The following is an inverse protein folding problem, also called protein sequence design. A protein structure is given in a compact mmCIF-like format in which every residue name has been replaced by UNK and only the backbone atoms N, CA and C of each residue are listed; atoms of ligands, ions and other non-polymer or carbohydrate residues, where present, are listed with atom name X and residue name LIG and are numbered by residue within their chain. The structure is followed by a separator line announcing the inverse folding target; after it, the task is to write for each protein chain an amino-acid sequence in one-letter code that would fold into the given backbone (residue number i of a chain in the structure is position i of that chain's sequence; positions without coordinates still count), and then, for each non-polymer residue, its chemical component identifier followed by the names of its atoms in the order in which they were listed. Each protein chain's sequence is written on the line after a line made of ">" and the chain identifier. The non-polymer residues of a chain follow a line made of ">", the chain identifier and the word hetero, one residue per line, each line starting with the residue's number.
data_IF_786801419997
#
_entry.id   IF_786801419997
#
_cell.length_a   1.000
_cell.length_b   1.000
_cell.length_c   1.000
_cell.angle_alpha   90.00
_cell.angle_beta   90.00
_cell.angle_gamma   90.00
#
_symmetry.space_group_name_H-M   'P 1'
#
loop_
_entity.id
_entity.type
_entity.pdbx_description
1 polymer ?
#
# COMPACT_ATOMS: atom_id res chain seq x y z
N UNK A 1 13.73 -31.11 -43.54
CA UNK A 1 13.67 -30.83 -42.19
C UNK A 1 12.63 -31.94 -41.85
N UNK A 2 13.23 -32.44 -40.33
CA UNK A 2 12.50 -33.34 -39.95
C UNK A 2 11.09 -32.89 -39.08
N UNK A 3 10.15 -33.44 -39.20
CA UNK A 3 8.95 -32.90 -38.08
C UNK A 3 9.57 -32.11 -36.66
N UNK A 4 10.27 -33.01 -35.99
CA UNK A 4 10.73 -32.60 -35.09
C UNK A 4 11.48 -31.07 -35.16
N UNK A 5 12.30 -30.72 -36.00
CA UNK A 5 12.48 -29.45 -36.37
C UNK A 5 12.14 -28.67 -36.62
N UNK A 6 10.89 -28.73 -37.28
CA UNK A 6 9.75 -28.08 -37.75
C UNK A 6 8.59 -27.71 -36.40
N UNK A 7 8.56 -28.52 -35.68
CA UNK A 7 7.81 -28.34 -34.50
C UNK A 7 8.59 -27.12 -33.38
N UNK A 8 9.85 -27.43 -33.33
CA UNK A 8 10.66 -26.50 -32.43
C UNK A 8 10.54 -25.42 -33.36
N UNK A 9 10.70 -24.71 -34.47
CA UNK A 9 11.02 -23.76 -35.35
C UNK A 9 9.63 -23.39 -35.08
N UNK A 10 8.60 -23.77 -35.02
CA UNK A 10 6.98 -23.43 -34.50
C UNK A 10 6.79 -22.76 -33.39
N UNK A 11 7.47 -23.48 -32.24
CA UNK A 11 7.16 -23.39 -31.06
C UNK A 11 8.11 -21.83 -30.57
N UNK A 12 9.54 -21.80 -31.30
CA UNK A 12 10.03 -20.45 -30.84
C UNK A 12 9.51 -19.40 -31.62
N UNK A 13 8.77 -19.07 -32.72
CA UNK A 13 8.19 -18.07 -33.34
C UNK A 13 6.86 -17.95 -32.25
N UNK A 14 6.17 -18.92 -31.98
CA UNK A 14 5.21 -18.53 -31.32
C UNK A 14 5.44 -18.08 -30.23
N UNK A 15 6.52 -18.08 -28.95
CA UNK A 15 6.75 -17.78 -28.22
C UNK A 15 7.22 -16.29 -28.10
N UNK A 16 7.79 -16.27 -29.62
CA UNK A 16 8.28 -14.60 -29.88
C UNK A 16 7.32 -13.70 -29.96
N UNK A 17 6.17 -13.96 -30.47
CA UNK A 17 4.92 -13.76 -30.40
C UNK A 17 4.19 -13.45 -29.78
N UNK A 18 3.98 -14.23 -28.74
CA UNK A 18 2.94 -14.34 -27.15
C UNK A 18 3.80 -13.99 -26.22
N UNK A 19 5.49 -13.99 -26.27
CA UNK A 19 5.90 -13.88 -24.63
C UNK A 19 5.74 -15.41 -23.72
N UNK A 20 5.07 -16.63 -24.56
CA UNK A 20 5.01 -17.65 -23.14
C UNK A 20 5.86 -18.09 -22.79
N UNK A 21 5.55 -18.93 -21.52
CA UNK A 21 6.26 -19.83 -21.07
C UNK A 21 6.43 -20.97 -21.61
N UNK A 22 7.61 -21.45 -21.57
CA UNK A 22 7.89 -22.52 -22.64
C UNK A 22 6.26 -23.96 -22.06
N UNK A 23 5.95 -23.99 -21.14
CA UNK A 23 5.28 -25.07 -20.57
C UNK A 23 3.83 -24.61 -21.13
N UNK A 24 3.27 -22.97 -21.18
CA UNK A 24 1.98 -22.45 -21.73
C UNK A 24 2.34 -22.59 -23.60
N UNK A 25 3.39 -22.33 -24.24
CA UNK A 25 3.62 -22.65 -25.43
C UNK A 25 3.44 -24.33 -25.96
N UNK A 26 4.34 -24.84 -25.57
CA UNK A 26 4.18 -26.33 -25.17
C UNK A 26 2.19 -26.84 -25.44
N UNK A 27 1.71 -26.68 -24.03
CA UNK A 27 0.13 -26.70 -24.31
C UNK A 27 -0.64 -26.69 -24.88
N UNK A 28 -0.44 -25.31 -25.20
CA UNK A 28 -1.53 -24.26 -26.22
C UNK A 28 -1.30 -25.31 -27.97
N UNK A 29 0.41 -25.03 -28.24
CA UNK A 29 1.00 -25.42 -29.64
C UNK A 29 0.00 -27.02 -30.02
N UNK A 30 0.51 -28.30 -28.29
CA UNK A 30 -0.09 -29.29 -28.67
C UNK A 30 -1.56 -29.26 -29.22
N UNK A 31 -2.46 -28.71 -28.66
CA UNK A 31 -3.95 -28.27 -28.43
C UNK A 31 -4.41 -27.93 -29.66
N UNK A 32 -3.21 -27.02 -30.37
CA UNK A 32 -3.75 -26.81 -32.19
C UNK A 32 -2.69 -27.25 -33.32
N UNK A 33 -2.88 -28.28 -32.44
CA UNK A 33 -2.18 -29.06 -34.00
C UNK A 33 -0.68 -28.57 -34.32
N UNK A 34 0.10 -27.60 -33.55
CA UNK A 34 1.28 -26.80 -33.94
C UNK A 34 0.85 -26.15 -34.96
N UNK A 35 -0.56 -25.77 -35.14
CA UNK A 35 -0.75 -24.11 -36.32
C UNK A 35 -0.70 -22.98 -35.20
N UNK A 36 -0.09 -22.47 -35.71
CA UNK A 36 0.65 -20.48 -35.12
C UNK A 36 -0.49 -19.50 -35.14
N UNK A 37 -1.45 -19.66 -36.43
CA UNK A 37 -2.23 -18.64 -36.16
C UNK A 37 -3.20 -18.94 -35.04
N UNK A 38 -3.88 -20.29 -35.18
CA UNK A 38 -5.29 -20.71 -34.14
C UNK A 38 -4.22 -20.87 -32.58
N UNK A 39 -3.39 -20.93 -32.48
CA UNK A 39 -2.41 -21.08 -30.83
C UNK A 39 -2.82 -20.07 -30.69
N UNK A 40 -2.13 -19.22 -31.28
CA UNK A 40 -1.87 -17.40 -31.29
C UNK A 40 -3.00 -16.51 -31.00
N UNK A 41 -4.23 -16.94 -31.53
CA UNK A 41 -5.33 -16.33 -30.93
C UNK A 41 -6.23 -17.08 -29.44
N UNK A 42 -5.79 -18.42 -29.21
CA UNK A 42 -5.98 -19.09 -28.28
C UNK A 42 -5.22 -18.52 -27.07
N UNK A 43 -4.24 -18.85 -27.01
CA UNK A 43 -3.48 -17.70 -26.13
C UNK A 43 -3.75 -16.43 -25.63
N UNK A 44 -4.41 -15.47 -26.79
CA UNK A 44 -5.01 -14.10 -26.38
C UNK A 44 -6.54 -14.56 -25.77
N UNK A 45 -6.69 -15.60 -25.88
CA UNK A 45 -8.37 -15.82 -24.96
C UNK A 45 -8.21 -16.68 -23.69
N UNK A 46 -6.53 -17.21 -23.57
CA UNK A 46 -6.22 -17.77 -22.52
C UNK A 46 -5.61 -16.76 -21.17
N UNK A 47 -6.84 -16.59 -20.37
CA UNK A 47 -6.05 -15.45 -19.08
C UNK A 47 -4.97 -15.89 -18.57
N UNK A 48 -4.96 -17.00 -18.10
CA UNK A 48 -3.90 -17.54 -17.36
C UNK A 48 -2.75 -18.05 -18.05
N UNK A 49 -2.55 -17.97 -19.12
CA UNK A 49 -1.17 -18.16 -20.08
C UNK A 49 -0.79 -16.38 -20.34
N UNK A 50 -1.94 -15.47 -20.45
CA UNK A 50 -1.08 -14.21 -20.30
C UNK A 50 -0.70 -13.48 -19.24
N UNK A 51 -1.04 -13.72 -17.96
CA UNK A 51 -0.79 -13.94 -16.33
C UNK A 51 1.04 -14.14 -16.83
N UNK A 52 0.71 -15.61 -16.67
CA UNK A 52 2.13 -16.35 -17.16
C UNK A 52 3.41 -15.99 -17.85
N UNK A 53 2.95 -14.89 -19.00
CA UNK A 53 3.66 -14.35 -20.08
C UNK A 53 4.32 -12.77 -19.82
N UNK A 54 3.69 -12.39 -19.27
CA UNK A 54 3.40 -11.16 -18.47
C UNK A 54 5.05 -11.23 -17.27
N UNK A 55 4.60 -12.44 -16.59
CA UNK A 55 5.47 -12.89 -15.41
C UNK A 55 6.94 -13.17 -16.43
N UNK A 56 6.25 -13.95 -17.91
CA UNK A 56 8.07 -13.88 -18.39
C UNK A 56 8.83 -13.01 -18.58
N UNK A 57 7.96 -11.83 -19.22
CA UNK A 57 8.52 -10.75 -19.48
C UNK A 57 9.26 -10.12 -18.39
N UNK A 58 9.17 -10.45 -17.02
CA UNK A 58 9.68 -9.87 -15.98
C UNK A 58 11.03 -10.53 -15.50
N UNK A 59 11.67 -11.61 -16.12
CA UNK A 59 12.41 -12.15 -16.20
C UNK A 59 13.85 -11.31 -16.67
N UNK A 60 14.39 -10.41 -15.74
CA UNK A 60 15.32 -9.55 -15.61
C UNK A 60 16.31 -10.17 -16.43
N UNK A 61 17.05 -9.94 -17.62
CA UNK A 61 18.46 -10.90 -17.09
C UNK A 61 19.30 -10.70 -16.02
N UNK A 62 19.97 -11.99 -15.37
CA UNK A 62 20.64 -12.32 -14.34
C UNK A 62 21.64 -11.32 -14.27
N UNK A 63 22.04 -10.62 -14.76
CA UNK A 63 22.65 -9.61 -14.84
C UNK A 63 22.38 -8.25 -14.50
N UNK A 64 21.11 -7.94 -15.38
CA UNK A 64 20.59 -6.53 -14.85
C UNK A 64 20.23 -7.21 -13.63
N UNK A 65 19.81 -8.06 -13.65
CA UNK A 65 18.66 -8.46 -11.70
C UNK A 65 19.73 -8.31 -10.63
N UNK A 66 20.85 -8.12 -10.71
CA UNK A 66 22.14 -8.37 -9.47
C UNK A 66 21.97 -6.75 -9.85
N UNK A 67 22.87 -5.86 -11.07
CA UNK A 67 23.01 -4.43 -10.64
C UNK A 67 21.56 -3.56 -10.28
N UNK A 68 20.89 -4.21 -10.08
CA UNK A 68 19.45 -3.55 -9.75
C UNK A 68 19.45 -3.86 -7.95
N UNK A 69 19.80 -4.76 -7.89
CA UNK A 69 19.96 -5.35 -6.50
C UNK A 69 21.55 -5.11 -5.48
N UNK A 70 22.01 -5.07 -6.27
CA UNK A 70 23.41 -3.88 -5.66
C UNK A 70 23.32 -2.28 -5.66
N UNK A 71 22.85 -1.59 -6.75
CA UNK A 71 22.72 -0.67 -6.48
C UNK A 71 21.41 0.20 -5.37
N UNK A 72 20.26 -1.10 -5.09
CA UNK A 72 19.32 -0.98 -3.80
C UNK A 72 20.02 -0.86 -2.82
N UNK A 73 20.97 -1.83 -2.57
CA UNK A 73 21.66 -1.77 -1.65
C UNK A 73 22.56 -1.18 -1.05
N UNK A 74 23.28 -0.25 -2.12
CA UNK A 74 24.32 0.77 -2.17
C UNK A 74 23.32 2.04 -1.25
N UNK A 75 21.74 2.00 -1.81
CA UNK A 75 21.21 3.31 -1.42
C UNK A 75 20.66 2.94 0.11
N UNK A 76 20.37 1.16 0.56
CA UNK A 76 20.30 1.46 1.72
C UNK A 76 21.20 1.47 3.06
N UNK A 77 22.66 1.14 2.27
CA UNK A 77 23.76 1.72 3.34
C UNK A 77 24.31 2.77 2.96
N UNK A 78 23.35 3.77 2.39
CA UNK A 78 23.78 5.34 2.26
C UNK A 78 22.80 5.73 3.83
N UNK A 79 21.51 5.40 2.95
CA UNK A 79 20.34 5.61 4.45
C UNK A 79 20.65 5.49 5.47
N UNK A 80 20.99 4.15 5.86
CA UNK A 80 21.31 3.86 7.24
C UNK A 80 22.65 4.31 7.57
N UNK A 81 23.82 4.85 7.11
CA UNK A 81 24.86 5.07 7.58
C UNK A 81 24.78 6.92 7.63
N UNK A 82 23.68 7.10 6.93
CA UNK A 82 23.69 9.01 7.55
C UNK A 82 22.82 8.66 8.51
N UNK A 83 21.98 8.02 8.78
CA UNK A 83 21.05 8.30 9.83
C UNK A 83 21.89 8.07 11.53
N UNK A 84 22.96 6.91 11.43
CA UNK A 84 23.56 6.28 12.23
C UNK A 84 24.49 7.72 12.30
N UNK A 85 25.10 8.64 11.61
CA UNK A 85 25.63 9.55 12.00
C UNK A 85 25.49 11.07 12.37
N UNK A 86 24.22 10.97 12.16
CA UNK A 86 22.76 12.51 12.30
C UNK A 86 22.65 11.98 14.06
N UNK A 87 22.29 10.26 14.18
CA UNK A 87 22.13 10.24 15.81
C UNK A 87 23.35 10.45 16.69
N UNK A 88 24.56 10.25 16.49
CA UNK A 88 25.93 10.74 16.80
C UNK A 88 26.33 12.23 17.32
N UNK A 89 26.01 13.70 16.44
CA UNK A 89 26.30 14.59 16.60
C UNK A 89 25.06 15.15 17.36
N UNK A 90 23.91 14.93 17.83
CA UNK A 90 23.17 15.40 18.61
C UNK A 90 23.04 15.10 20.12
N UNK A 91 24.88 14.92 20.72
CA UNK A 91 24.88 14.55 22.20
C UNK A 91 25.87 15.76 22.66
N UNK A 92 25.31 16.57 22.61
CA UNK A 92 24.84 17.91 23.40
C UNK A 92 24.26 18.18 24.87
N UNK A 93 24.55 17.68 26.01
CA UNK A 93 24.06 17.86 27.11
C UNK A 93 22.53 17.62 27.53
N UNK A 94 22.12 16.39 27.63
CA UNK A 94 21.61 15.98 28.81
C UNK A 94 21.96 14.13 29.23
N UNK A 95 22.68 14.33 30.50
CA UNK A 95 22.92 12.75 31.04
C UNK A 95 21.71 12.16 31.58
N UNK A 96 20.93 10.94 30.75
CA UNK A 96 20.13 9.90 31.42
C UNK A 96 19.14 9.09 30.38
N UNK A 97 19.50 8.50 29.67
CA UNK A 97 19.54 6.92 29.46
C UNK A 97 19.28 6.01 28.33
N UNK A 98 20.48 4.83 28.54
CA UNK A 98 20.40 3.87 27.70
C UNK A 98 21.40 3.95 26.53
N UNK A 99 22.47 2.82 26.66
CA UNK A 99 23.10 2.26 25.71
C UNK A 99 22.66 1.98 24.34
N UNK A 100 22.91 2.94 23.60
CA UNK A 100 22.59 2.97 22.60
C UNK A 100 22.10 1.43 22.03
N UNK A 101 21.39 0.36 21.48
CA UNK A 101 21.75 -0.68 21.07
C UNK A 101 22.85 -0.67 19.75
N UNK A 102 22.91 -1.98 19.79
CA UNK A 102 24.10 -2.17 18.43
C UNK A 102 23.27 -1.74 16.98
N UNK A 103 23.15 -0.40 16.45
CA UNK A 103 22.29 -0.72 14.95
C UNK A 103 22.22 -2.06 14.19
N UNK A 104 21.19 -2.55 13.58
CA UNK A 104 20.96 -3.70 13.30
C UNK A 104 21.46 -3.02 11.81
N UNK A 105 22.94 -3.58 11.29
CA UNK A 105 23.37 -3.41 9.73
C UNK A 105 22.59 -3.95 8.58
N UNK A 106 20.90 -4.20 9.24
CA UNK A 106 20.33 -4.49 7.84
C UNK A 106 18.72 -3.89 8.01
N UNK A 107 19.01 -2.94 9.43
CA UNK A 107 17.60 -1.86 8.89
C UNK A 107 17.88 -0.66 9.19
N UNK A 108 17.35 0.51 8.20
CA UNK A 108 17.31 1.26 8.40
C UNK A 108 16.65 2.30 9.07
N UNK A 109 16.83 2.83 10.40
CA UNK A 109 16.26 3.99 11.81
C UNK A 109 15.39 4.67 11.04
N UNK A 110 14.88 5.26 11.90
CA UNK A 110 13.85 6.99 11.65
C UNK A 110 14.75 7.83 11.37
N UNK A 111 16.33 8.08 12.12
CA UNK A 111 17.60 8.99 11.48
C UNK A 111 16.90 9.08 9.59
N UNK A 112 17.84 7.19 9.46
CA UNK A 112 17.67 6.82 8.27
C UNK A 112 16.85 7.01 7.16
N UNK A 113 15.54 6.74 7.56
CA UNK A 113 14.40 7.04 6.60
C UNK A 113 14.30 8.72 6.49
N UNK A 114 14.72 9.62 7.93
CA UNK A 114 14.75 10.78 7.17
C UNK A 114 15.60 11.50 5.79
N UNK A 115 16.62 11.13 6.04
CA UNK A 115 17.64 11.44 5.05
C UNK A 115 17.23 10.76 3.62
N UNK A 116 16.21 9.45 3.88
CA UNK A 116 15.78 8.91 2.73
C UNK A 116 14.71 10.32 2.10
N UNK A 117 13.93 10.54 2.74
CA UNK A 117 12.63 11.50 2.73
C UNK A 117 13.50 12.78 2.05
N UNK A 118 14.72 13.20 2.65
CA UNK A 118 15.28 14.17 1.95
C UNK A 118 15.83 14.37 0.52
N UNK A 119 16.24 13.16 -0.07
CA UNK A 119 16.99 12.40 -0.77
C UNK A 119 16.03 12.53 -1.51
N UNK A 120 14.34 11.85 -1.58
CA UNK A 120 13.83 11.69 -2.21
C UNK A 120 12.27 13.41 -2.54
N UNK A 121 13.09 13.80 -2.31
CA UNK A 121 11.87 15.32 -2.05
C UNK A 121 11.00 15.09 -1.69
N UNK A 122 10.59 14.37 -0.48
CA UNK A 122 9.09 14.17 0.40
C UNK A 122 8.76 14.76 1.37
N UNK A 123 8.12 15.42 1.91
CA UNK A 123 7.49 15.56 3.03
C UNK A 123 7.56 13.56 3.77
N UNK A 124 8.02 13.77 5.44
CA UNK A 124 8.04 12.44 5.98
C UNK A 124 6.32 12.96 6.02
N UNK A 125 5.65 13.38 6.06
CA UNK A 125 4.16 13.24 6.42
C UNK A 125 3.30 13.23 5.28
N UNK A 126 3.96 13.13 4.12
CA UNK A 126 3.33 12.96 2.46
C UNK A 126 2.58 11.55 2.98
N UNK A 127 1.50 11.60 2.28
CA UNK A 127 0.60 10.16 2.55
C UNK A 127 1.39 9.26 1.65
N UNK A 128 1.83 9.59 0.49
CA UNK A 128 3.05 8.93 -0.40
C UNK A 128 3.44 7.46 0.41
N UNK A 129 4.22 8.05 1.78
CA UNK A 129 4.78 6.94 2.52
C UNK A 129 4.19 5.49 3.31
N UNK A 130 2.69 5.85 2.89
CA UNK A 130 1.60 5.06 3.30
C UNK A 130 1.74 3.79 2.24
N UNK A 131 1.85 4.16 1.51
CA UNK A 131 1.95 3.08 0.31
C UNK A 131 3.19 2.40 0.21
N UNK A 132 4.02 3.11 0.01
CA UNK A 132 5.51 2.90 -0.12
C UNK A 132 6.48 2.07 1.06
N UNK A 133 5.53 2.06 2.47
CA UNK A 133 6.08 1.43 3.61
C UNK A 133 5.19 0.42 3.27
N UNK A 134 3.78 0.15 2.79
CA UNK A 134 3.11 -1.46 2.80
C UNK A 134 3.77 -2.48 2.05
N UNK A 135 4.37 -1.54 0.78
CA UNK A 135 5.44 -2.44 -0.60
C UNK A 135 6.56 -2.65 0.45
N UNK A 136 7.44 -1.77 0.67
CA UNK A 136 9.02 -1.96 1.54
C UNK A 136 8.23 -2.68 2.90
N UNK A 137 6.87 -3.44 3.37
CA UNK A 137 7.25 -4.24 4.39
C UNK A 137 7.61 -3.65 5.99
N UNK A 138 7.59 -2.19 5.85
CA UNK A 138 7.78 -1.61 6.98
C UNK A 138 7.59 -2.00 8.61
N UNK A 139 7.98 -2.49 9.12
CA UNK A 139 7.62 -3.15 10.37
C UNK A 139 6.55 -2.00 10.97
N UNK A 140 7.63 -0.70 11.33
CA UNK A 140 7.16 0.27 12.33
C UNK A 140 7.80 2.16 11.71
N UNK A 141 6.94 2.88 11.82
CA UNK A 141 7.47 3.88 11.59
C UNK A 141 8.51 4.23 11.66
N UNK A 142 9.12 4.94 10.14
CA UNK A 142 10.60 5.29 10.14
C UNK A 142 11.81 4.20 10.11
N UNK A 143 11.37 2.92 9.49
CA UNK A 143 11.94 1.81 10.04
C UNK A 143 11.98 0.82 8.66
N UNK A 144 13.33 0.28 8.12
CA UNK A 144 13.10 -0.32 7.02
C UNK A 144 13.92 -1.36 7.15
N UNK A 145 13.79 -2.68 6.52
CA UNK A 145 14.96 -3.89 6.66
C UNK A 145 15.05 -4.01 5.34
N UNK A 146 16.37 -4.51 5.07
CA UNK A 146 17.12 -4.29 4.10
C UNK A 146 16.46 -5.12 2.84
N UNK A 147 16.12 -6.78 3.56
CA UNK A 147 15.38 -7.29 2.29
C UNK A 147 13.72 -7.09 1.80
N UNK A 148 13.41 -6.56 2.68
CA UNK A 148 11.88 -5.62 2.41
C UNK A 148 12.03 -4.52 1.32
N UNK A 149 13.27 -3.43 1.93
CA UNK A 149 13.64 -2.56 0.98
C UNK A 149 13.82 -2.68 -0.21
N UNK A 150 14.61 -3.96 -0.59
CA UNK A 150 15.31 -4.26 -1.61
C UNK A 150 14.02 -4.95 -3.03
N UNK A 151 13.58 -5.88 -1.87
CA UNK A 151 12.24 -6.56 -2.88
C UNK A 151 11.27 -5.29 -3.18
N UNK A 152 10.66 -4.72 -1.95
CA UNK A 152 10.04 -3.70 -2.35
C UNK A 152 9.95 -3.45 -3.70
N UNK A 153 11.29 -1.83 -3.52
CA UNK A 153 11.90 -1.31 -4.98
C UNK A 153 11.16 -2.06 -5.90
N UNK A 154 12.22 -3.96 -6.32
CA UNK A 154 12.10 -4.11 -7.06
C UNK A 154 10.72 -4.27 -7.49
N UNK A 155 10.01 -4.34 -6.75
CA UNK A 155 8.15 -5.08 -7.00
C UNK A 155 7.30 -2.96 -8.07
N UNK A 156 8.19 -2.20 -6.94
CA UNK A 156 7.94 -0.87 -7.38
C UNK A 156 8.75 -0.29 -8.95
N UNK A 157 8.61 -1.47 -10.03
CA UNK A 157 9.26 -0.46 -11.70
C UNK A 157 10.71 -0.79 -11.51
N UNK A 158 10.98 -1.62 -10.57
CA UNK A 158 12.35 -1.68 -10.13
C UNK A 158 12.99 -0.42 -10.41
N UNK A 159 12.62 0.28 -9.67
CA UNK A 159 13.30 1.84 -8.86
C UNK A 159 14.77 2.02 -8.22
N UNK A 160 15.83 1.44 -8.71
CA UNK A 160 17.22 1.16 -8.07
C UNK A 160 17.88 2.83 -8.11
N UNK A 161 17.30 3.78 -8.18
CA UNK A 161 17.97 4.89 -8.27
C UNK A 161 16.92 5.85 -7.84
N UNK A 162 17.39 6.86 -7.23
CA UNK A 162 16.86 8.36 -6.42
C UNK A 162 15.93 8.77 -7.76
N UNK A 163 16.22 9.01 -8.65
CA UNK A 163 15.25 9.83 -9.85
C UNK A 163 14.15 8.58 -10.01
N UNK A 164 14.54 7.46 -9.92
CA UNK A 164 13.67 6.26 -10.38
C UNK A 164 12.42 6.29 -9.25
N UNK A 165 13.11 6.08 -8.03
CA UNK A 165 11.98 6.16 -6.90
C UNK A 165 11.37 7.66 -6.56
N UNK A 166 11.87 9.06 -6.76
CA UNK A 166 10.82 9.81 -7.00
C UNK A 166 9.68 10.00 -7.80
N UNK A 167 9.91 9.17 -9.72
CA UNK A 167 8.71 9.21 -10.43
C UNK A 167 8.16 8.06 -9.72
N UNK A 168 8.59 7.46 -9.40
CA UNK A 168 7.40 5.97 -9.02
C UNK A 168 7.21 6.51 -7.26
N UNK A 169 6.97 7.49 -6.66
CA UNK A 169 6.15 7.84 -6.27
C UNK A 169 5.12 8.85 -6.40
N UNK A 170 5.49 9.57 -7.13
CA UNK A 170 4.91 10.40 -8.10
C UNK A 170 3.54 9.69 -8.67
N UNK A 171 3.54 8.40 -9.25
CA UNK A 171 3.15 7.35 -9.86
C UNK A 171 2.08 6.84 -8.92
N UNK A 172 2.84 6.72 -7.83
CA UNK A 172 2.38 5.52 -6.78
C UNK A 172 1.04 6.32 -5.86
N UNK A 173 1.32 8.09 -5.65
CA UNK A 173 0.35 8.59 -5.04
C UNK A 173 -0.84 8.31 -6.10
N UNK A 174 -0.76 8.84 -7.17
CA UNK A 174 -1.93 8.41 -8.48
C UNK A 174 -2.37 7.25 -8.39
N UNK A 175 -1.76 6.15 -7.67
CA UNK A 175 -2.31 4.70 -7.80
C UNK A 175 -2.92 4.81 -6.82
N UNK A 176 -2.76 5.42 -5.48
CA UNK A 176 -3.09 5.45 -4.08
C UNK A 176 -4.87 6.42 -4.21
N UNK A 177 -4.66 7.38 -5.11
CA UNK A 177 -6.07 8.38 -5.18
C UNK A 177 -7.04 7.09 -5.72
N UNK A 178 -6.69 6.74 -7.00
CA UNK A 178 -7.44 6.17 -7.87
C UNK A 178 -7.67 4.78 -7.17
N UNK A 179 -7.25 3.78 -5.96
CA UNK A 179 -7.40 2.81 -5.56
C UNK A 179 -7.07 1.95 -6.44
N UNK A 180 -5.75 2.03 -7.26
CA UNK A 180 -5.43 0.81 -8.66
C UNK A 180 -5.72 -0.77 -7.84
N UNK A 181 -5.12 -1.46 -8.46
CA UNK A 181 -5.27 -2.90 -8.03
C UNK A 181 -3.23 -3.04 -7.89
N UNK A 182 -2.93 -3.53 -6.63
CA UNK A 182 -1.89 -4.35 -6.24
C UNK A 182 -0.88 -4.49 -7.39
N UNK A 183 0.39 -4.43 -7.05
CA UNK A 183 1.37 -5.57 -7.92
C UNK A 183 1.16 -7.09 -7.83
N UNK A 184 1.10 -7.40 -8.54
CA UNK A 184 1.20 -8.88 -8.81
C UNK A 184 1.58 -9.82 -8.19
N UNK A 185 3.14 -9.45 -7.82
CA UNK A 185 3.98 -9.67 -7.45
C UNK A 185 3.32 -9.84 -5.62
N UNK A 186 2.51 -8.59 -5.20
CA UNK A 186 1.98 -8.44 -3.85
C UNK A 186 0.95 -8.94 -3.49
N UNK A 187 0.05 -9.17 -5.02
CA UNK A 187 -1.16 -9.94 -4.51
C UNK A 187 -0.80 -11.35 -4.36
N UNK A 188 0.30 -12.07 -5.15
CA UNK A 188 0.74 -13.31 -4.92
C UNK A 188 0.80 -13.66 -3.52
N UNK A 189 1.59 -12.65 -2.99
CA UNK A 189 2.20 -12.83 -1.49
C UNK A 189 0.85 -12.56 -0.62
N UNK A 190 0.23 -11.69 -0.73
CA UNK A 190 -1.12 -11.52 0.02
C UNK A 190 -2.14 -12.59 -0.04
N UNK A 191 -2.06 -13.59 -1.05
CA UNK A 191 -3.31 -14.55 -1.12
C UNK A 191 -2.43 -15.90 -0.67
N UNK A 192 -0.84 -15.72 0.01
CA UNK A 192 -0.14 -16.92 0.09
C UNK A 192 -0.47 -16.84 1.33
N UNK A 193 -0.89 -16.14 2.11
CA UNK A 193 -1.00 -15.56 3.54
C UNK A 193 -2.42 -15.94 4.19
N UNK A 194 -2.52 -16.69 4.66
CA UNK A 194 -4.21 -17.17 4.83
C UNK A 194 -5.13 -15.78 5.81
N UNK A 195 -4.47 -14.73 6.49
CA UNK A 195 -4.54 -13.99 6.81
C UNK A 195 -5.10 -12.65 5.84
N UNK A 196 -4.49 -12.90 4.96
CA UNK A 196 -4.31 -11.53 4.12
C UNK A 196 -5.43 -11.90 2.50
N UNK A 197 -5.45 -13.24 2.34
CA UNK A 197 -5.81 -13.86 1.36
C UNK A 197 -7.12 -13.25 1.06
N UNK A 198 -8.41 -12.99 2.07
CA UNK A 198 -9.90 -13.13 1.56
C UNK A 198 -9.76 -11.23 1.30
N UNK A 199 -9.12 -10.48 1.53
CA UNK A 199 -8.75 -9.15 1.07
C UNK A 199 -7.52 -8.66 -0.35
N UNK A 200 -7.26 -9.87 -0.64
CA UNK A 200 -6.25 -9.95 -1.55
C UNK A 200 -6.36 -8.88 -2.79
N UNK A 201 -7.90 -9.15 -3.47
CA UNK A 201 -8.24 -8.33 -4.72
C UNK A 201 -8.55 -6.93 -4.29
N UNK A 202 -8.81 -6.34 -2.65
CA UNK A 202 -8.83 -4.97 -2.96
C UNK A 202 -7.58 -4.30 -3.22
N UNK A 203 -8.24 -2.74 -3.57
CA UNK A 203 -7.26 -1.84 -4.32
C UNK A 203 -6.33 -1.39 -3.22
N UNK A 204 -5.46 -0.46 -3.90
CA UNK A 204 -4.27 -0.38 -2.86
C UNK A 204 -4.71 0.89 -2.12
N UNK A 205 -5.81 1.79 -1.94
CA UNK A 205 -6.38 2.59 -0.70
C UNK A 205 -6.70 1.54 -0.16
N UNK A 206 -7.41 0.63 -0.02
CA UNK A 206 -8.06 0.02 0.87
C UNK A 206 -6.46 -0.98 1.58
N UNK A 207 -6.48 -1.71 0.92
CA UNK A 207 -5.01 -1.75 1.44
C UNK A 207 -4.12 -1.60 2.45
N UNK A 208 -3.70 0.20 2.15
CA UNK A 208 -2.88 1.20 2.72
C UNK A 208 -3.70 1.19 3.85
N UNK A 209 -5.03 1.31 4.26
CA UNK A 209 -5.85 2.01 5.26
C UNK A 209 -5.60 0.54 5.98
N UNK A 210 -6.15 -0.63 5.58
CA UNK A 210 -5.81 -2.00 6.42
C UNK A 210 -4.22 -1.81 7.16
N UNK A 211 -3.36 -1.63 6.08
CA UNK A 211 -1.88 -1.70 6.88
C UNK A 211 -1.66 -0.72 8.02
N UNK A 212 -2.45 0.68 7.95
CA UNK A 212 -1.82 1.87 8.62
C UNK A 212 -2.04 1.75 9.68
N UNK A 213 -3.35 0.64 10.32
CA UNK A 213 -3.87 0.19 11.96
C UNK A 213 -2.44 -0.06 12.16
N UNK A 214 -1.82 -1.56 11.81
CA UNK A 214 -0.93 -2.35 12.40
C UNK A 214 0.46 -1.46 12.20
N UNK A 215 0.41 -0.33 11.67
CA UNK A 215 1.74 0.31 11.18
C UNK A 215 1.86 1.81 12.03
N UNK A 216 0.91 1.64 12.46
CA UNK A 216 0.49 3.40 13.21
C UNK A 216 0.65 2.62 15.02
N UNK A 217 0.56 1.28 15.34
CA UNK A 217 0.06 1.06 16.76
C UNK A 217 1.80 0.41 17.21
N UNK A 218 2.20 0.93 18.22
CA UNK A 218 3.11 0.76 18.92
C UNK A 218 3.22 -1.09 19.27
N UNK A 219 4.84 -1.86 19.34
CA UNK A 219 4.58 -3.24 19.08
C UNK A 219 4.34 -3.66 20.70
N UNK A 220 3.50 -4.75 20.35
CA UNK A 220 3.04 -5.29 21.75
C UNK A 220 1.68 -4.80 22.18
N UNK A 221 1.12 -3.90 21.64
CA UNK A 221 -0.06 -3.25 21.95
C UNK A 221 -1.22 -4.00 21.24
N UNK A 222 -2.75 -3.71 21.78
CA UNK A 222 -3.37 -4.29 21.05
C UNK A 222 -4.60 -3.17 20.44
N UNK A 223 -4.28 -2.55 20.42
CA UNK A 223 -5.21 -1.28 20.24
C UNK A 223 -4.34 0.13 19.65
N UNK A 224 -4.77 0.88 19.13
CA UNK A 224 -4.47 1.92 18.44
C UNK A 224 -4.29 3.59 19.32
N UNK A 225 -3.61 3.94 19.91
CA UNK A 225 -3.54 4.81 20.50
C UNK A 225 -4.01 6.48 20.02
N UNK A 226 -5.01 7.16 21.04
CA UNK A 226 -6.25 8.09 20.19
C UNK A 226 -5.25 9.00 19.03
N UNK A 227 -3.91 9.58 19.67
CA UNK A 227 -3.72 10.46 19.33
C UNK A 227 -3.10 10.23 17.62
N UNK A 228 -2.25 8.69 17.75
CA UNK A 228 -2.17 8.60 16.62
C UNK A 228 -3.06 7.73 15.59
N UNK A 229 -4.24 7.63 15.53
CA UNK A 229 -5.00 7.53 14.92
C UNK A 229 -6.39 8.43 14.76
N UNK A 230 -5.85 9.52 15.26
CA UNK A 230 -6.92 10.78 14.38
C UNK A 230 -5.40 11.25 13.47
N UNK A 231 -3.83 11.39 14.14
CA UNK A 231 -3.03 11.76 13.14
C UNK A 231 -3.13 11.08 11.61
N UNK A 232 -3.25 9.51 11.84
CA UNK A 232 -3.29 8.93 10.33
C UNK A 232 -4.53 8.95 9.96
N UNK A 233 -5.54 9.04 10.40
CA UNK A 233 -6.94 9.27 9.29
C UNK A 233 -6.81 10.75 8.75
N UNK A 234 -6.20 11.74 9.42
CA UNK A 234 -5.60 13.19 9.08
C UNK A 234 -5.22 12.78 7.60
N UNK A 235 -4.63 11.75 8.02
CA UNK A 235 -2.96 11.58 6.36
C UNK A 235 -4.21 10.90 5.73
N UNK A 236 -4.47 9.41 5.82
CA UNK A 236 -5.18 8.27 4.98
C UNK A 236 -6.47 8.68 4.68
N UNK A 237 -7.42 9.55 5.29
CA UNK A 237 -8.78 9.41 4.81
C UNK A 237 -8.87 10.22 3.54
N UNK A 238 -8.64 11.67 3.73
CA UNK A 238 -8.31 12.37 2.18
C UNK A 238 -7.78 12.14 0.68
N UNK A 239 -6.65 10.77 1.35
CA UNK A 239 -6.34 9.86 0.16
C UNK A 239 -7.51 9.12 -0.10
N UNK A 240 -8.88 8.86 0.30
CA UNK A 240 -9.65 8.07 -0.19
C UNK A 240 -10.36 8.32 -1.71
N UNK A 241 -10.96 7.51 -2.57
CA UNK A 241 -10.85 7.90 -4.00
C UNK A 241 -12.55 8.28 -3.35
N UNK A 242 -13.10 8.00 -2.39
CA UNK A 242 -15.11 8.25 -2.22
C UNK A 242 -14.47 9.50 -0.95
N UNK A 243 -13.66 10.30 -0.91
CA UNK A 243 -13.30 11.34 0.31
C UNK A 243 -13.85 13.06 -0.89
N UNK A 244 -14.82 13.74 -0.19
CA UNK A 244 -15.17 15.05 -1.08
C UNK A 244 -13.73 15.75 -0.92
N UNK A 245 -13.16 15.84 -1.92
CA UNK A 245 -12.13 16.66 -2.29
C UNK A 245 -12.74 18.39 -2.50
N UNK A 246 -12.55 19.28 -1.94
CA UNK A 246 -12.83 20.77 -2.89
C UNK A 246 -14.26 21.07 -2.86
N UNK A 247 -15.38 20.41 -1.44
CA UNK A 247 -16.88 20.03 -1.49
C UNK A 247 -17.57 20.03 -3.01
N UNK A 248 -16.54 19.38 -3.90
CA UNK A 248 -17.09 19.21 -5.17
C UNK A 248 -18.62 18.24 -5.21
N UNK A 249 -18.84 17.59 -4.10
CA UNK A 249 -20.03 16.60 -4.22
C UNK A 249 -19.71 15.33 -4.55
N UNK A 250 -19.09 14.81 -5.21
CA UNK A 250 -18.36 13.62 -6.05
C UNK A 250 -18.26 12.89 -4.74
N UNK A 251 -17.76 13.18 -3.30
CA UNK A 251 -17.21 12.33 -2.91
C UNK A 251 -18.59 12.12 -1.33
N UNK A 252 -18.38 10.72 -0.76
CA UNK A 252 -19.46 10.44 0.32
C UNK A 252 -18.84 11.25 1.80
N UNK A 253 -17.69 11.28 2.10
CA UNK A 253 -17.73 11.52 3.54
C UNK A 253 -16.44 12.63 3.09
N UNK A 254 -16.68 13.79 3.96
CA UNK A 254 -15.72 15.29 3.81
C UNK A 254 -14.99 15.65 5.06
N UNK A 255 -14.38 16.74 5.11
CA UNK A 255 -13.55 16.99 5.89
C UNK A 255 -14.29 17.26 7.12
N UNK A 256 -15.71 18.02 6.88
CA UNK A 256 -16.59 18.17 8.13
C UNK A 256 -16.78 17.03 8.76
N UNK A 257 -17.12 16.37 8.07
CA UNK A 257 -17.57 15.03 9.04
C UNK A 257 -16.13 13.93 9.88
N UNK A 258 -14.95 14.18 8.98
CA UNK A 258 -13.87 13.88 9.70
C UNK A 258 -13.66 14.91 11.08
N UNK A 259 -13.85 15.86 10.77
CA UNK A 259 -13.71 16.81 12.09
C UNK A 259 -14.54 16.66 12.83
N UNK A 260 -16.09 16.54 12.81
CA UNK A 260 -16.45 15.84 13.67
C UNK A 260 -15.97 14.85 14.41
N UNK A 261 -15.95 13.40 13.91
CA UNK A 261 -15.46 11.90 14.14
C UNK A 261 -14.54 12.53 15.09
N UNK A 262 -13.37 13.16 14.81
CA UNK A 262 -12.12 13.48 15.42
C UNK A 262 -12.82 14.47 17.07
N UNK A 263 -13.38 15.22 17.01
CA UNK A 263 -14.19 16.15 18.10
C UNK A 263 -14.58 14.94 18.80
N UNK A 264 -15.74 14.45 18.27
CA UNK A 264 -16.56 13.26 19.23
C UNK A 264 -15.64 12.38 19.92
N UNK A 265 -14.49 12.10 19.51
CA UNK A 265 -13.63 10.88 19.88
C UNK A 265 -12.97 11.53 20.93
N UNK A 266 -12.18 12.67 20.92
CA UNK A 266 -11.62 13.51 22.03
C UNK A 266 -12.31 13.57 22.97
N UNK A 267 -13.72 14.01 22.69
CA UNK A 267 -14.33 14.66 23.65
C UNK A 267 -15.74 13.26 24.65
N UNK A 268 -15.61 12.59 24.35
CA UNK A 268 -16.64 11.86 24.26
C UNK A 268 -16.23 10.18 24.77
N UNK A 269 -15.27 9.94 24.15
CA UNK A 269 -14.61 8.71 24.91
C UNK A 269 -12.95 8.75 26.02
N UNK A 270 -13.45 9.78 26.12
CA UNK A 270 -12.31 9.95 27.52
C UNK A 270 -10.70 9.46 26.75
N UNK A 271 -10.41 9.95 25.71
CA UNK A 271 -8.92 9.17 25.32
C UNK A 271 -9.19 7.80 24.92
N UNK A 272 -10.02 6.89 24.83
CA UNK A 272 -10.08 5.59 24.82
C UNK A 272 -9.18 4.98 23.66
N UNK A 273 -8.44 4.23 23.46
CA UNK A 273 -7.78 3.44 22.49
C UNK A 273 -8.72 3.12 21.47
N UNK A 274 -8.38 3.43 20.23
CA UNK A 274 -8.58 2.74 19.20
C UNK A 274 -8.94 0.97 18.60
N UNK A 275 -9.57 0.18 18.89
CA UNK A 275 -9.28 -1.06 18.24
C UNK A 275 -9.31 -1.29 16.39
N UNK A 276 -9.19 -2.75 16.35
CA UNK A 276 -8.86 -2.83 15.11
C UNK A 276 -10.10 -2.75 14.02
N UNK A 277 -11.11 -3.23 14.66
CA UNK A 277 -12.79 -3.57 14.08
C UNK A 277 -13.41 -2.11 14.39
N UNK A 278 -13.33 -1.25 15.07
CA UNK A 278 -13.43 0.21 14.92
C UNK A 278 -13.08 0.79 13.62
N UNK A 279 -11.22 0.59 13.24
CA UNK A 279 -10.52 1.13 12.43
C UNK A 279 -11.05 0.28 11.64
N UNK A 280 -11.03 -0.70 10.90
CA UNK A 280 -11.64 -1.45 9.51
C UNK A 280 -12.82 -1.13 9.18
N UNK A 281 -13.95 -1.16 10.35
CA UNK A 281 -15.35 -0.78 9.72
C UNK A 281 -15.94 0.65 9.88
N UNK A 282 -15.22 1.82 10.25
CA UNK A 282 -14.39 3.16 9.84
C UNK A 282 -14.93 3.26 8.71
N UNK A 283 -13.59 2.88 7.69
CA UNK A 283 -13.46 2.89 6.76
C UNK A 283 -14.75 2.26 5.39
N UNK A 284 -15.95 1.29 6.03
CA UNK A 284 -17.08 0.85 5.15
C UNK A 284 -17.64 1.84 5.30
N UNK A 285 -18.18 2.61 6.86
CA UNK A 285 -19.16 3.89 6.92
C UNK A 285 -18.53 5.38 6.01
N UNK A 286 -17.39 5.77 5.78
CA UNK A 286 -16.92 6.75 5.01
C UNK A 286 -17.70 6.70 3.86
N UNK A 287 -17.67 4.96 3.20
CA UNK A 287 -17.69 4.81 1.86
C UNK A 287 -19.56 5.01 1.64
N UNK A 288 -20.08 4.80 2.92
CA UNK A 288 -21.66 4.71 2.72
C UNK A 288 -22.83 6.10 3.04
N UNK A 289 -21.85 6.53 4.72
CA UNK A 289 -22.28 7.35 4.97
C UNK A 289 -22.79 8.84 4.58
N UNK A 290 -24.04 9.49 4.30
CA UNK A 290 -24.48 10.63 3.88
C UNK A 290 -23.73 11.28 4.37
N UNK A 291 -23.80 13.13 4.30
CA UNK A 291 -23.36 14.25 5.06
C UNK A 291 -24.36 14.72 6.07
N UNK A 292 -25.38 14.40 6.17
CA UNK A 292 -26.58 14.33 7.38
C UNK A 292 -26.41 13.22 8.23
N UNK A 293 -25.93 12.13 8.01
CA UNK A 293 -25.91 10.78 8.75
C UNK A 293 -27.40 10.04 8.35
N UNK A 294 -28.64 10.68 7.82
CA UNK A 294 -29.46 10.20 7.74
C UNK A 294 -29.68 8.83 7.67
N UNK A 295 -28.73 8.09 6.96
CA UNK A 295 -28.99 6.67 5.68
C UNK A 295 -28.18 5.73 7.39
N UNK A 296 -27.36 5.97 8.38
CA UNK A 296 -27.18 5.12 9.50
C UNK A 296 -27.97 3.80 9.46
N UNK A 297 -28.00 2.65 9.31
CA UNK A 297 -28.07 1.74 10.22
C UNK A 297 -28.12 1.34 11.71
N UNK A 298 -28.69 2.05 13.04
CA UNK A 298 -28.82 1.49 13.84
C UNK A 298 -28.48 -0.29 14.00
N UNK A 299 -29.60 -0.59 13.08
CA UNK A 299 -29.74 -2.31 13.22
C UNK A 299 -28.49 -3.56 13.23
N UNK A 300 -27.68 -2.72 12.17
CA UNK A 300 -26.15 -3.37 11.66
C UNK A 300 -25.45 -3.21 12.55
N UNK A 301 -24.48 -4.46 12.13
CA UNK A 301 -23.19 -4.33 13.44
C UNK A 301 -22.20 -3.67 13.09
N UNK A 302 -22.46 -2.41 13.57
CA UNK A 302 -21.50 -1.46 13.40
C UNK A 302 -20.49 -1.96 15.03
N UNK A 303 -19.55 -1.04 15.16
CA UNK A 303 -18.99 -1.35 16.55
C UNK A 303 -19.38 0.21 17.47
N UNK A 304 -20.63 0.15 18.73
CA UNK A 304 -21.00 1.07 19.14
C UNK A 304 -20.31 2.30 19.39
N UNK A 305 -19.06 2.54 19.00
CA UNK A 305 -18.50 3.71 18.79
C UNK A 305 -18.74 4.89 17.78
N UNK A 306 -19.50 4.12 16.49
CA UNK A 306 -20.21 4.86 15.24
C UNK A 306 -21.41 5.04 15.18
N UNK A 307 -22.09 4.33 16.08
CA UNK A 307 -23.55 4.88 16.44
C UNK A 307 -23.79 5.96 17.21
N UNK A 308 -23.22 5.75 18.87
CA UNK A 308 -22.70 6.98 19.69
C UNK A 308 -22.02 8.04 18.40
N UNK A 309 -21.39 7.83 17.66
CA UNK A 309 -20.95 8.73 17.11
C UNK A 309 -21.81 9.54 15.80
N UNK A 310 -22.95 8.68 15.45
CA UNK A 310 -23.93 9.48 14.77
C UNK A 310 -25.17 10.49 15.43
N UNK A 311 -25.18 9.91 16.38
CA UNK A 311 -26.27 10.27 17.63
C UNK A 311 -25.59 11.73 17.85
N UNK A 312 -24.06 11.71 18.09
CA UNK A 312 -24.12 13.06 18.66
C UNK A 312 -23.40 13.78 17.59
N UNK A 313 -23.09 13.43 16.08
CA UNK A 313 -22.89 13.84 15.20
C UNK A 313 -24.25 14.97 14.53
N UNK A 314 -25.26 14.42 14.60
CA UNK A 314 -26.77 15.01 14.13
C UNK A 314 -26.79 15.99 14.85
N UNK A 315 -26.37 16.08 16.45
CA UNK A 315 -26.94 17.05 17.03
C UNK A 315 -25.68 18.51 16.98
N UNK A 316 -24.76 17.90 16.08
CA UNK A 316 -23.41 19.03 16.28
C UNK A 316 -23.50 19.37 14.72
N UNK A 317 -23.75 19.04 13.98
CA UNK A 317 -24.25 19.38 12.66
C UNK A 317 -24.68 21.47 12.59
N UNK A 318 -24.02 21.38 11.61
CA UNK A 318 -24.40 23.06 11.27
C UNK A 318 -25.83 22.92 11.01
N UNK A 319 -26.79 24.48 11.56
CA UNK A 319 -28.29 24.55 11.24
C UNK A 319 -28.75 24.85 9.94
N UNK A 320 -27.69 24.67 9.04
CA UNK A 320 -27.93 24.79 7.81
C UNK A 320 -28.07 23.24 7.18
N UNK A 321 -27.41 22.60 7.62
CA UNK A 321 -27.14 20.76 7.17
C UNK A 321 -28.01 20.05 7.72
N UNK A 322 -29.05 20.43 9.06
CA UNK A 322 -29.74 19.74 9.71
C UNK A 322 -30.78 19.69 8.53
N UNK A 323 -31.73 18.33 8.13
CA UNK A 323 -32.68 18.43 7.73
C UNK A 323 -33.91 18.69 8.15
N UNK A 324 -34.69 19.67 7.92
CA UNK A 324 -35.60 20.75 8.52
C UNK A 324 -37.02 19.34 8.52
N UNK A 325 -36.72 19.08 10.12
CA UNK A 325 -37.61 17.83 10.54
C UNK A 325 -39.08 19.18 11.11
N UNK A 326 -39.77 19.39 9.91
CA UNK A 326 -41.33 19.91 9.75
C UNK A 326 -41.82 18.74 10.07
#
# INVERSE_FOLDING_TARGET
>A
MSSAAKKEAILRQFRQLTNATPQDAHRILKAHAYRLEPATNAFFNDEQAQINASASSSTLDKKTEREVKERLNALFDRFRDAGAAADDDDDDDDEESGAAAPEDPDTISIGGALKMCEALEVSPEDVVFLPLSFYLKSPSIGTFTRTDYVNGWKMLDLSDTIDKQKATLEKLRQELYENRPLRLERIAEEKSNPATAASANKGLYEKVYEYTYGFARREGQKSLALENALAFWDLVLPASPTFDREGSGAGKFSQQQLDLWKQFLTEQTGGRAVSKDTWTQFLDFTQEINADFSNHDFDAAWPSVIDDFVLWAREHLPASDRMDTS
#
